data_IF_783468854555
#
_entry.id   IF_783468854555
#
_cell.length_a   1.000
_cell.length_b   1.000
_cell.length_c   1.000
_cell.angle_alpha   90.00
_cell.angle_beta   90.00
_cell.angle_gamma   90.00
#
_symmetry.space_group_name_H-M   'P 1'
#
loop_
_entity.id
_entity.type
_entity.pdbx_description
1 polymer ?
#
# COMPACT_ATOMS: atom_id res chain seq x y z
N UNK A 1 -20.32 -1.17 -2.58
CA UNK A 1 -18.86 -0.74 -3.00
C UNK A 1 -18.18 0.54 -2.47
N UNK A 2 -17.11 0.24 -2.22
CA UNK A 2 -16.02 0.57 -1.33
C UNK A 2 -15.95 2.57 -0.59
N UNK A 3 -15.77 2.40 0.38
CA UNK A 3 -16.03 3.43 1.44
C UNK A 3 -14.65 4.08 1.58
N UNK A 4 -14.72 5.52 1.31
CA UNK A 4 -13.34 6.08 2.41
C UNK A 4 -13.74 7.31 3.21
N UNK A 5 -13.14 6.60 4.48
CA UNK A 5 -13.39 7.77 5.42
C UNK A 5 -12.09 7.93 6.26
N UNK A 6 -12.14 9.72 5.97
CA UNK A 6 -11.06 10.50 6.10
C UNK A 6 -11.50 11.17 7.76
N UNK A 7 -10.84 10.50 8.30
CA UNK A 7 -10.40 11.42 9.71
C UNK A 7 -9.43 12.14 10.49
N UNK A 8 -9.76 13.30 10.51
CA UNK A 8 -8.33 14.18 10.86
C UNK A 8 -8.61 14.32 12.37
N UNK A 9 -7.83 13.78 13.21
CA UNK A 9 -7.89 14.12 14.67
C UNK A 9 -7.01 15.56 14.77
N UNK A 10 -7.43 16.30 15.67
CA UNK A 10 -6.60 17.48 15.96
C UNK A 10 -6.28 17.37 17.82
N UNK A 11 -4.88 17.60 17.78
CA UNK A 11 -4.80 17.58 19.24
C UNK A 11 -3.72 19.22 19.44
N UNK A 12 -3.35 19.53 20.80
CA UNK A 12 -2.25 19.95 21.34
C UNK A 12 -0.93 19.54 21.01
N UNK A 13 0.17 20.28 20.70
CA UNK A 13 1.82 19.68 21.68
C UNK A 13 1.94 17.68 21.08
N UNK A 14 1.36 18.07 19.43
CA UNK A 14 1.74 16.91 19.04
C UNK A 14 0.92 15.36 19.73
N UNK A 15 0.16 16.03 20.54
CA UNK A 15 -0.89 14.37 20.86
C UNK A 15 -1.90 13.84 19.87
N UNK A 16 -2.18 14.28 18.28
CA UNK A 16 -2.57 13.51 17.26
C UNK A 16 -1.28 12.84 17.44
N UNK A 17 0.17 13.37 16.63
CA UNK A 17 0.84 11.93 16.61
C UNK A 17 1.34 10.98 17.76
N UNK A 18 1.39 11.64 18.66
CA UNK A 18 1.53 10.74 20.00
C UNK A 18 0.49 9.46 20.06
N UNK A 19 -1.24 9.58 19.93
CA UNK A 19 -2.00 9.06 19.62
C UNK A 19 -2.02 7.34 18.09
N UNK A 20 -1.80 8.67 17.20
CA UNK A 20 -1.00 7.28 16.39
C UNK A 20 0.30 6.60 16.42
N UNK A 21 0.85 7.26 17.09
CA UNK A 21 2.31 5.99 17.04
C UNK A 21 1.53 5.16 18.55
N UNK A 22 1.11 5.72 19.56
CA UNK A 22 0.36 4.84 20.37
C UNK A 22 -0.87 3.67 19.79
N UNK A 23 -1.45 3.90 18.97
CA UNK A 23 -2.51 3.17 18.08
C UNK A 23 -1.07 1.81 17.61
N UNK A 24 -0.56 2.25 16.77
CA UNK A 24 0.68 1.35 16.02
C UNK A 24 1.40 0.86 16.57
N UNK A 25 1.79 1.20 18.22
CA UNK A 25 2.43 0.50 19.28
C UNK A 25 1.82 -0.98 19.62
N UNK A 26 0.91 -0.48 20.36
CA UNK A 26 0.14 -1.39 20.92
C UNK A 26 -0.68 -2.57 20.00
N UNK A 27 0.22 -2.78 18.71
CA UNK A 27 -0.71 -3.70 18.10
C UNK A 27 -2.48 -3.62 17.04
N UNK A 28 -3.10 -2.39 17.57
CA UNK A 28 -4.31 -2.80 17.37
C UNK A 28 -4.57 -2.24 16.01
N UNK A 29 -3.83 -1.10 15.28
CA UNK A 29 -3.77 -0.71 13.89
C UNK A 29 -3.31 -2.18 12.34
N UNK A 30 -2.81 -2.99 13.78
CA UNK A 30 -2.38 -4.47 12.54
C UNK A 30 -3.72 -5.30 12.75
N UNK A 31 -4.47 -5.16 13.45
CA UNK A 31 -6.05 -6.13 14.04
C UNK A 31 -6.70 -5.74 12.98
N UNK A 32 -6.78 -3.82 13.10
CA UNK A 32 -7.94 -3.67 12.04
C UNK A 32 -7.25 -3.86 10.89
N UNK A 33 -6.08 -3.87 9.85
CA UNK A 33 -5.45 -4.07 8.97
C UNK A 33 -6.04 -5.64 8.48
N UNK A 34 -6.30 -7.07 9.61
CA UNK A 34 -6.31 -7.53 9.61
C UNK A 34 -7.98 -8.50 9.41
N UNK A 35 -9.10 -7.42 9.66
CA UNK A 35 -10.58 -7.47 9.67
C UNK A 35 -10.62 -7.82 8.08
N UNK A 36 -11.74 -8.75 7.98
CA UNK A 36 -12.58 -8.90 6.84
C UNK A 36 -12.54 -7.41 5.80
N UNK A 37 -12.50 -7.21 4.83
CA UNK A 37 -12.76 -6.44 4.16
C UNK A 37 -11.99 -4.74 4.02
N UNK A 38 -11.56 -5.15 4.93
CA UNK A 38 -10.22 -3.31 5.19
C UNK A 38 -9.75 -3.57 3.94
N UNK A 39 -9.89 -1.94 3.29
CA UNK A 39 -9.15 -1.70 2.15
C UNK A 39 -8.16 -0.78 2.68
N UNK A 40 -7.68 -0.32 3.90
CA UNK A 40 -6.67 0.73 3.90
C UNK A 40 -7.20 0.89 5.39
N UNK A 41 -5.86 1.23 6.01
CA UNK A 41 -6.07 2.14 7.60
C UNK A 41 -4.36 2.32 7.57
N UNK A 42 -4.43 3.92 7.22
CA UNK A 42 -2.99 4.73 7.19
C UNK A 42 -3.05 6.21 7.87
N UNK A 43 -1.99 5.75 8.69
CA UNK A 43 -1.79 7.62 9.36
C UNK A 43 -0.81 8.30 8.46
N UNK A 44 -1.12 9.39 8.45
CA UNK A 44 -0.61 10.53 7.37
C UNK A 44 -0.55 12.06 8.72
N UNK A 45 0.84 12.65 8.48
CA UNK A 45 0.71 13.66 9.04
C UNK A 45 0.60 14.93 7.93
N UNK A 46 -0.12 16.13 8.04
CA UNK A 46 -0.35 16.91 6.97
C UNK A 46 0.91 18.08 7.38
N UNK A 47 1.65 18.17 5.74
CA UNK A 47 2.66 18.86 5.57
C UNK A 47 3.20 20.69 6.58
N UNK A 48 1.68 20.97 6.53
CA UNK A 48 1.29 22.33 7.34
C UNK A 48 0.79 22.54 8.35
N UNK A 49 0.28 21.31 8.89
CA UNK A 49 -0.28 21.57 10.61
C UNK A 49 0.37 20.16 11.33
N UNK A 50 1.25 20.40 12.16
CA UNK A 50 1.66 19.30 13.05
C UNK A 50 0.67 18.82 14.02
N UNK A 51 -0.44 19.48 14.56
CA UNK A 51 -1.15 19.28 15.18
C UNK A 51 -1.76 18.61 14.78
N UNK A 52 -2.21 17.91 13.12
CA UNK A 52 -3.14 17.00 12.98
C UNK A 52 -2.76 15.85 12.41
N UNK A 53 -3.29 14.54 12.76
CA UNK A 53 -3.20 13.20 12.05
C UNK A 53 -3.96 13.03 11.38
N UNK A 54 -3.96 12.73 9.80
CA UNK A 54 -4.90 12.14 9.08
C UNK A 54 -5.03 10.72 8.98
N UNK A 55 -5.87 10.04 9.62
CA UNK A 55 -6.34 8.69 8.82
C UNK A 55 -7.22 8.68 7.70
N UNK A 56 -6.64 7.89 7.09
CA UNK A 56 -7.48 7.49 5.71
C UNK A 56 -7.92 5.73 6.14
N UNK A 57 -9.11 5.55 6.19
CA UNK A 57 -10.11 4.30 6.44
C UNK A 57 -10.97 3.99 5.48
N UNK A 58 -10.60 2.55 4.71
CA UNK A 58 -11.17 2.65 3.25
C UNK A 58 -11.79 1.06 3.85
N UNK A 59 -13.13 0.74 2.99
CA UNK A 59 -13.96 -0.96 3.68
C UNK A 59 -14.22 -0.95 2.26
N UNK A 60 -14.60 -2.23 1.73
CA UNK A 60 -15.28 -2.51 0.38
C UNK A 60 -16.56 -2.45 0.79
N UNK A 61 -17.65 -1.99 1.98
CA UNK A 61 -18.98 -1.77 2.22
C UNK A 61 -19.21 -0.96 3.38
N UNK A 62 -20.35 -0.70 3.91
CA UNK A 62 -20.84 -0.25 5.01
C UNK A 62 -21.09 -1.15 6.06
N UNK A 63 -21.24 -2.44 5.67
CA UNK A 63 -21.67 -3.30 6.69
C UNK A 63 -20.19 -4.09 7.35
N UNK A 64 -19.30 -3.67 6.61
CA UNK A 64 -17.94 -3.67 6.59
C UNK A 64 -17.46 -2.56 7.49
N UNK A 65 -17.87 -1.67 7.78
CA UNK A 65 -17.60 -0.37 8.66
C UNK A 65 -18.27 -0.55 9.74
N UNK A 66 -19.40 -0.85 10.22
CA UNK A 66 -20.74 -1.41 10.82
C UNK A 66 -20.23 -2.25 11.21
N UNK A 67 -19.49 -3.65 11.07
CA UNK A 67 -18.80 -4.33 12.09
C UNK A 67 -17.31 -3.81 12.62
N UNK A 68 -16.79 -3.21 12.04
CA UNK A 68 -15.59 -2.88 12.48
C UNK A 68 -15.71 -1.60 13.86
N UNK A 69 -16.96 -0.51 13.40
CA UNK A 69 -17.33 -0.09 14.94
C UNK A 69 -17.85 -0.94 16.20
N UNK A 70 -18.28 -2.17 15.76
CA UNK A 70 -18.32 -3.08 17.16
C UNK A 70 -17.19 -4.06 17.22
N UNK A 71 -16.30 -3.82 16.98
CA UNK A 71 -15.08 -4.64 17.39
C UNK A 71 -14.48 -4.01 18.34
N UNK A 72 -13.47 -5.11 19.17
CA UNK A 72 -12.92 -4.64 20.23
C UNK A 72 -11.79 -3.35 20.26
N UNK A 73 -11.70 -3.32 19.00
CA UNK A 73 -10.60 -2.25 18.69
C UNK A 73 -11.13 -0.75 18.88
N UNK A 74 -12.50 -1.05 19.29
CA UNK A 74 -13.08 0.05 19.00
C UNK A 74 -12.46 1.21 20.01
N UNK A 75 -12.70 0.16 21.28
CA UNK A 75 -12.56 0.69 23.11
C UNK A 75 -11.15 1.51 23.06
N UNK A 76 -10.28 0.57 22.82
CA UNK A 76 -8.73 1.26 22.09
C UNK A 76 -8.66 2.75 21.60
N UNK A 77 -9.11 2.70 20.79
CA UNK A 77 -9.52 3.85 19.58
C UNK A 77 -10.21 5.01 20.55
N UNK A 78 -11.13 4.79 21.94
CA UNK A 78 -11.87 5.77 22.32
C UNK A 78 -10.96 6.08 23.60
N UNK A 79 -10.68 5.30 24.03
CA UNK A 79 -9.41 5.65 25.64
C UNK A 79 -8.52 6.11 24.88
N UNK A 80 -7.55 6.10 23.61
CA UNK A 80 -6.53 6.82 23.10
C UNK A 80 -6.85 8.48 22.52
N UNK A 81 -8.13 8.55 22.47
CA UNK A 81 -8.46 9.57 21.89
C UNK A 81 -8.94 10.11 23.15
N UNK A 82 -9.63 9.78 24.04
CA UNK A 82 -9.58 10.57 25.24
C UNK A 82 -8.57 10.89 26.05
N UNK A 83 -7.49 10.20 26.38
CA UNK A 83 -6.33 10.10 26.68
C UNK A 83 -5.86 11.30 26.30
N UNK A 84 -5.29 11.88 24.81
CA UNK A 84 -4.70 12.65 24.18
C UNK A 84 -6.08 13.79 23.48
N UNK A 85 -6.96 13.82 24.42
CA UNK A 85 -8.04 15.41 24.41
C UNK A 85 -7.71 15.59 22.47
N UNK A 86 -8.17 14.75 22.10
CA UNK A 86 -8.46 14.82 20.46
C UNK A 86 -9.79 15.31 19.79
N UNK A 87 -9.98 16.26 19.15
CA UNK A 87 -10.77 16.50 18.49
C UNK A 87 -11.20 15.73 17.10
N UNK A 88 -12.28 15.54 16.35
CA UNK A 88 -11.93 14.83 15.39
C UNK A 88 -13.11 15.33 14.33
N UNK A 89 -12.52 15.66 12.51
CA UNK A 89 -13.61 15.76 11.70
C UNK A 89 -13.12 14.51 10.73
N UNK A 90 -14.51 14.26 10.24
CA UNK A 90 -15.07 13.51 9.31
C UNK A 90 -15.20 13.65 7.47
N UNK A 91 -14.89 12.88 7.30
CA UNK A 91 -15.48 13.21 5.55
C UNK A 91 -15.06 11.70 4.73
N UNK A 92 -16.56 11.93 4.35
CA UNK A 92 -17.06 9.67 3.56
C UNK A 92 -16.74 10.40 1.78
N UNK A 93 -15.94 9.40 1.20
CA UNK A 93 -16.05 9.28 0.21
C UNK A 93 -16.41 8.17 -0.04
N UNK A 94 -16.97 7.72 -1.45
CA UNK A 94 -17.33 6.91 -2.41
C UNK A 94 -15.82 6.36 -3.58
N UNK A 95 -15.58 5.36 -3.85
CA UNK A 95 -14.40 5.42 -4.77
C UNK A 95 -14.98 4.57 -5.72
N UNK A 96 -14.54 5.91 -7.09
CA UNK A 96 -14.97 6.08 -8.40
C UNK A 96 -13.90 5.23 -8.89
N UNK A 97 -13.80 4.36 -9.10
CA UNK A 97 -12.73 2.84 -10.01
C UNK A 97 -12.62 3.41 -11.02
N UNK A 98 -13.56 3.90 -11.57
CA UNK A 98 -13.35 4.39 -13.15
C UNK A 98 -13.22 6.00 -13.15
N UNK A 99 -12.95 6.54 -12.55
CA UNK A 99 -13.22 7.99 -12.58
C UNK A 99 -11.91 8.82 -13.00
N UNK A 100 -10.53 7.83 -13.32
CA UNK A 100 -9.59 8.30 -13.38
C UNK A 100 -9.20 8.38 -15.30
N UNK A 101 -9.43 9.97 -15.47
CA UNK A 101 -9.20 10.38 -17.31
C UNK A 101 -8.33 9.17 -17.78
N UNK A 102 -8.65 9.14 -19.07
CA UNK A 102 -7.65 8.06 -19.89
C UNK A 102 -6.48 8.90 -19.87
N UNK A 103 -6.43 10.35 -20.15
CA UNK A 103 -5.43 11.22 -20.04
C UNK A 103 -4.47 11.04 -19.13
N UNK A 104 -4.81 10.49 -17.97
CA UNK A 104 -3.95 10.29 -16.72
C UNK A 104 -3.42 9.24 -16.56
N UNK A 105 -4.09 8.15 -16.72
CA UNK A 105 -3.56 6.89 -17.28
C UNK A 105 -2.36 6.80 -17.38
N UNK A 106 -1.74 7.37 -18.41
CA UNK A 106 -0.19 7.04 -18.62
C UNK A 106 0.81 7.40 -17.27
N UNK A 107 0.57 8.48 -16.82
CA UNK A 107 1.13 8.76 -15.54
C UNK A 107 0.95 7.34 -14.00
N UNK A 108 -0.30 6.77 -14.42
CA UNK A 108 -0.12 6.02 -12.87
C UNK A 108 -0.05 4.67 -13.50
N UNK A 109 1.69 4.03 -13.01
CA UNK A 109 1.87 2.83 -12.95
C UNK A 109 1.46 2.01 -11.92
N UNK A 110 0.44 0.87 -12.86
CA UNK A 110 -0.54 0.20 -12.27
C UNK A 110 0.68 -0.93 -11.62
N UNK A 111 0.77 -1.60 -10.20
CA UNK A 111 1.61 -1.97 -9.19
C UNK A 111 1.60 -3.65 -10.33
N UNK A 112 0.56 -3.88 -11.00
CA UNK A 112 -0.21 -5.16 -12.01
C UNK A 112 1.34 -5.24 -12.91
N UNK A 113 1.45 -4.19 -13.37
CA UNK A 113 2.29 -4.14 -14.68
C UNK A 113 3.56 -3.68 -14.37
N UNK A 114 4.12 -3.64 -13.14
CA UNK A 114 5.61 -3.59 -12.48
C UNK A 114 5.88 -4.79 -11.96
N UNK A 115 7.15 -5.05 -12.59
CA UNK A 115 7.82 -6.53 -12.36
C UNK A 115 8.32 -6.43 -11.20
N UNK A 116 8.94 -7.22 -10.34
CA UNK A 116 9.71 -7.42 -9.15
C UNK A 116 11.10 -6.57 -9.12
N UNK A 117 11.49 -6.68 -10.38
CA UNK A 117 12.88 -5.78 -10.27
C UNK A 117 12.69 -4.09 -10.28
N UNK A 118 11.06 -3.86 -10.45
CA UNK A 118 10.99 -2.22 -10.84
C UNK A 118 10.50 -2.03 -12.19
N UNK A 119 10.95 -2.73 -13.05
CA UNK A 119 10.75 -2.38 -14.59
C UNK A 119 9.48 -2.37 -14.81
N UNK A 120 8.89 -1.41 -15.64
CA UNK A 120 7.54 -1.38 -16.57
C UNK A 120 7.28 -2.31 -17.73
N UNK A 121 6.79 -3.49 -17.28
CA UNK A 121 6.22 -4.45 -18.26
C UNK A 121 5.48 -4.08 -19.59
N UNK A 122 4.38 -2.79 -19.22
CA UNK A 122 3.44 -2.13 -19.72
C UNK A 122 4.41 -1.97 -21.23
N UNK A 123 5.26 -1.20 -21.42
CA UNK A 123 6.40 -0.92 -22.63
C UNK A 123 6.92 -2.01 -22.76
N UNK A 124 6.91 -3.34 -22.55
CA UNK A 124 7.39 -4.54 -23.45
C UNK A 124 6.47 -5.23 -24.17
N UNK A 125 7.61 -5.04 -25.28
CA UNK A 125 6.48 -5.75 -26.81
C UNK A 125 6.07 -7.52 -26.43
N UNK A 126 6.74 -7.97 -25.45
CA UNK A 126 6.56 -9.05 -24.99
C UNK A 126 5.35 -9.20 -24.11
N UNK A 127 4.90 -8.38 -23.63
CA UNK A 127 4.27 -8.38 -22.65
C UNK A 127 2.98 -8.10 -23.47
N UNK A 128 3.31 -6.79 -24.42
CA UNK A 128 1.84 -6.38 -24.97
C UNK A 128 1.33 -7.30 -25.87
N UNK A 129 2.07 -8.24 -27.06
CA UNK A 129 1.66 -9.57 -27.75
C UNK A 129 1.56 -10.30 -26.59
N UNK A 130 1.15 -10.51 -25.48
CA UNK A 130 0.96 -11.45 -24.58
C UNK A 130 1.59 -12.86 -24.68
N UNK A 131 3.18 -12.84 -25.16
CA UNK A 131 4.08 -13.97 -25.14
C UNK A 131 4.88 -13.82 -23.76
N UNK A 132 4.80 -12.90 -23.07
CA UNK A 132 5.06 -12.97 -21.21
C UNK A 132 4.42 -12.36 -20.74
N UNK A 133 3.42 -13.36 -19.56
CA UNK A 133 2.15 -13.05 -18.98
C UNK A 133 3.50 -12.14 -17.53
N UNK A 134 4.64 -12.05 -17.52
CA UNK A 134 5.13 -11.14 -16.39
C UNK A 134 6.22 -12.15 -15.45
N UNK A 135 6.75 -11.89 -14.30
CA UNK A 135 7.40 -11.99 -13.53
C UNK A 135 7.19 -13.09 -12.54
N UNK A 136 5.99 -12.75 -12.19
CA UNK A 136 4.82 -13.29 -11.26
C UNK A 136 4.23 -14.65 -11.53
N UNK A 137 3.47 -14.35 -12.80
CA UNK A 137 3.12 -15.78 -13.25
C UNK A 137 4.26 -16.73 -13.56
N UNK A 138 4.85 -16.21 -14.41
CA UNK A 138 6.51 -17.20 -14.68
C UNK A 138 6.91 -17.84 -13.69
N UNK A 139 6.97 -17.39 -12.60
CA UNK A 139 7.45 -17.79 -11.02
C UNK A 139 9.18 -17.28 -11.51
N UNK A 140 9.34 -16.02 -12.13
CA UNK A 140 10.71 -15.88 -12.63
C UNK A 140 11.32 -16.23 -13.75
N UNK A 141 10.80 -17.27 -14.33
CA UNK A 141 10.92 -17.52 -15.52
C UNK A 141 10.80 -17.26 -16.78
N UNK A 142 11.01 -16.10 -16.97
CA UNK A 142 10.33 -15.23 -17.99
C UNK A 142 11.62 -15.43 -19.22
N UNK A 143 10.37 -15.04 -20.75
CA UNK A 143 11.59 -15.27 -21.85
C UNK A 143 12.72 -14.92 -22.03
N UNK A 144 13.16 -13.70 -21.31
CA UNK A 144 14.67 -13.46 -21.87
C UNK A 144 15.78 -14.12 -20.79
N UNK A 145 15.39 -14.80 -19.65
CA UNK A 145 16.38 -15.68 -18.74
C UNK A 145 16.48 -17.16 -19.64
N UNK A 146 16.46 -17.13 -20.78
CA UNK A 146 16.45 -18.81 -21.21
C UNK A 146 16.14 -19.69 -20.79
N UNK A 147 14.88 -19.99 -20.29
CA UNK A 147 14.52 -21.09 -18.91
C UNK A 147 14.82 -21.50 -17.84
N UNK A 148 15.78 -20.58 -17.45
CA UNK A 148 16.42 -20.27 -15.84
C UNK A 148 15.50 -19.36 -15.27
N UNK A 149 15.53 -19.69 -13.98
CA UNK A 149 15.10 -18.53 -12.91
C UNK A 149 15.78 -17.65 -12.83
N UNK A 150 14.74 -16.20 -12.92
CA UNK A 150 15.51 -14.54 -12.77
C UNK A 150 16.28 -14.87 -11.45
N UNK A 151 17.63 -14.30 -11.60
CA UNK A 151 18.29 -13.58 -10.20
C UNK A 151 17.52 -12.71 -9.31
N UNK A 152 17.26 -12.14 -9.62
CA UNK A 152 16.37 -10.97 -8.77
C UNK A 152 15.09 -11.70 -8.72
N UNK A 153 14.03 -12.09 -9.14
CA UNK A 153 13.43 -12.93 -8.79
C UNK A 153 13.47 -13.76 -7.63
N UNK A 154 14.91 -14.95 -7.78
CA UNK A 154 15.00 -15.63 -6.88
C UNK A 154 15.23 -14.90 -5.82
N UNK A 155 16.17 -14.19 -6.04
CA UNK A 155 16.86 -13.24 -4.63
C UNK A 155 15.47 -12.70 -3.86
N UNK A 156 15.00 -12.08 -4.62
CA UNK A 156 14.07 -11.10 -4.08
C UNK A 156 12.56 -11.93 -3.13
N UNK A 157 11.73 -12.86 -4.13
CA UNK A 157 10.47 -13.59 -3.80
C UNK A 157 11.39 -15.00 -3.33
N UNK A 158 12.00 -15.90 -3.68
CA UNK A 158 12.43 -17.19 -2.65
C UNK A 158 12.98 -16.86 -2.20
N UNK A 159 14.01 -16.23 -2.44
CA UNK A 159 14.92 -16.36 -0.37
C UNK A 159 14.56 -15.70 0.29
N UNK A 160 13.84 -13.82 -0.15
CA UNK A 160 13.71 -13.08 1.03
C UNK A 160 12.50 -13.18 1.20
N UNK A 161 11.61 -12.95 0.64
CA UNK A 161 9.71 -13.10 0.56
C UNK A 161 9.69 -11.72 0.23
N UNK A 162 10.00 -11.18 -0.22
CA UNK A 162 9.02 -9.91 -0.29
C UNK A 162 8.57 -9.88 -1.98
N UNK A 163 7.53 -8.90 -2.23
CA UNK A 163 6.62 -9.00 -3.25
C UNK A 163 7.76 -8.43 -4.48
N UNK A 164 8.03 -7.49 -4.02
CA UNK A 164 9.04 -6.67 -5.10
C UNK A 164 10.55 -6.23 -4.21
N UNK A 165 11.72 -5.77 -5.37
CA UNK A 165 12.47 -5.35 -5.08
C UNK A 165 12.69 -4.06 -4.19
N UNK A 166 11.76 -3.09 -4.44
CA UNK A 166 11.63 -2.01 -3.14
C UNK A 166 11.53 -2.33 -2.16
N UNK A 167 11.33 -3.21 -1.66
CA UNK A 167 10.68 -3.30 0.09
C UNK A 167 12.91 -4.02 0.57
N UNK A 168 13.86 -4.17 -0.27
CA UNK A 168 14.61 -4.50 0.05
C UNK A 168 15.62 -3.11 0.36
N UNK A 169 16.39 -3.26 1.47
CA UNK A 169 17.14 -1.92 1.78
C UNK A 169 18.29 -1.37 1.04
N UNK A 170 18.82 -2.95 0.24
CA UNK A 170 20.00 -3.16 -0.50
C UNK A 170 19.55 -2.70 -1.80
N UNK A 171 18.45 -2.42 -2.31
CA UNK A 171 18.45 -1.75 -3.86
C UNK A 171 18.75 -0.29 -4.29
N UNK A 172 19.79 -0.18 -5.20
CA UNK A 172 20.12 -0.73 -6.18
C UNK A 172 21.38 -2.15 -5.92
N UNK A 173 20.93 -3.37 -5.24
CA UNK A 173 22.13 -3.96 -5.40
C UNK A 173 22.80 -4.60 -6.44
N UNK A 174 24.08 -5.40 -7.06
CA UNK A 174 25.18 -5.80 -7.74
C UNK A 174 24.13 -6.55 -8.24
N UNK A 175 23.29 -7.45 -7.79
CA UNK A 175 22.10 -8.37 -8.95
C UNK A 175 21.07 -7.61 -9.69
N UNK A 176 20.85 -6.66 -8.73
CA UNK A 176 19.40 -5.96 -9.31
C UNK A 176 20.27 -4.85 -10.73
N UNK A 177 21.36 -4.70 -10.50
CA UNK A 177 22.38 -3.49 -11.65
C UNK A 177 22.83 -5.13 -12.66
N UNK A 178 23.18 -5.78 -12.31
CA UNK A 178 23.84 -6.98 -13.58
C UNK A 178 22.77 -7.50 -14.34
N UNK A 179 21.75 -7.52 -13.71
CA UNK A 179 20.55 -8.42 -13.84
C UNK A 179 19.28 -7.76 -15.02
N UNK A 180 18.66 -6.58 -14.65
CA UNK A 180 18.20 -5.57 -15.08
C UNK A 180 18.45 -4.77 -16.33
N UNK A 181 17.63 -4.97 -17.45
CA UNK A 181 17.88 -4.37 -18.72
C UNK A 181 17.80 -2.93 -18.86
N UNK A 182 18.60 -2.07 -18.95
CA UNK A 182 18.45 -0.51 -18.59
C UNK A 182 17.48 0.06 -19.56
N UNK A 183 17.10 -0.64 -21.54
CA UNK A 183 16.18 -0.12 -21.91
C UNK A 183 14.71 -0.03 -21.24
N UNK A 184 14.26 -1.24 -19.72
CA UNK A 184 13.13 -0.90 -19.70
C UNK A 184 13.00 -0.33 -18.36
N UNK A 185 13.92 0.65 -18.01
CA UNK A 185 14.16 1.09 -16.77
C UNK A 185 13.56 2.74 -16.79
#
# INVERSE_FOLDING_TARGET
MAITVNIYYKGKDDNAKKFAEEMIASGTVDLIRKEKENLKYEYFVPFDDKNTVLLIDSWESQEAIDLHHHSPMMKTILELREKYNLTMKVERYISDKDGIPESDKKFIKNAANVSICGSDCSKCYCFESKMCNGCNEHKGVVFHCNGKECAIYNCCVTKNGFKNCSECREVPCEIWKKTRDPKFS
#
